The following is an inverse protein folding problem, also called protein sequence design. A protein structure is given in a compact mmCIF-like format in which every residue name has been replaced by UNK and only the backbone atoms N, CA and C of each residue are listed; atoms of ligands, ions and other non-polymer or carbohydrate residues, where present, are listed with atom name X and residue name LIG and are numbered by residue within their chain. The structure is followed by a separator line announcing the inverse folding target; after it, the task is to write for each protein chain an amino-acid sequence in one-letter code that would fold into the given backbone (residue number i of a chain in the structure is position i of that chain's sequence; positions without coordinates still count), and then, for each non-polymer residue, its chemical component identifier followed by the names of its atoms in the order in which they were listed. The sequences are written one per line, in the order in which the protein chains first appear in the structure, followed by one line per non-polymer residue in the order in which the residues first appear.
data_IF_794667342220
#
_entry.id   IF_794667342220
#
_cell.length_a   1.000
_cell.length_b   1.000
_cell.length_c   1.000
_cell.angle_alpha   90.00
_cell.angle_beta   90.00
_cell.angle_gamma   90.00
#
_symmetry.space_group_name_H-M   'P 1'
#
loop_
_entity.id
_entity.type
_entity.pdbx_description
1 polymer ?
#
# COMPACT_ATOMS: atom_id res chain seq x y z
N UNK A 1 9.78 41.54 37.52
CA UNK A 1 10.06 41.11 36.23
C UNK A 1 8.71 40.82 36.04
N UNK A 2 7.91 40.58 35.02
CA UNK A 2 6.98 40.42 34.24
C UNK A 2 7.62 39.17 33.52
N UNK A 3 7.00 38.17 33.33
CA UNK A 3 6.60 37.29 32.49
C UNK A 3 5.87 35.89 32.89
N UNK A 4 4.31 35.88 32.39
CA UNK A 4 3.35 35.04 32.09
C UNK A 4 3.80 34.66 31.03
N UNK A 5 3.61 33.05 31.21
CA UNK A 5 3.64 31.75 30.46
C UNK A 5 2.30 31.30 31.01
N UNK A 6 1.21 30.75 30.56
CA UNK A 6 -0.45 30.31 30.50
C UNK A 6 -0.76 29.15 29.55
N UNK A 7 -0.83 28.02 29.69
CA UNK A 7 -1.73 26.77 28.85
C UNK A 7 -0.78 25.46 29.22
N UNK A 8 -1.57 24.68 30.10
CA UNK A 8 -2.91 24.23 29.85
C UNK A 8 -2.88 23.71 28.80
N UNK A 9 -2.76 22.30 28.65
CA UNK A 9 -3.61 21.22 28.08
C UNK A 9 -2.89 19.87 27.91
N UNK A 10 -3.78 19.07 28.54
CA UNK A 10 -3.92 17.40 28.93
C UNK A 10 -4.67 16.67 27.27
N UNK A 11 -3.34 16.24 26.67
CA UNK A 11 -3.86 15.37 25.69
C UNK A 11 -3.61 13.45 26.06
N UNK A 12 -4.51 12.86 26.46
CA UNK A 12 -4.61 11.36 26.71
C UNK A 12 -3.90 10.90 25.37
N UNK A 13 -3.32 10.27 24.87
CA UNK A 13 -2.94 9.87 23.35
C UNK A 13 -3.35 8.23 23.85
N UNK A 14 -5.00 8.04 23.94
CA UNK A 14 -4.82 6.77 23.36
C UNK A 14 -4.57 5.58 22.42
N UNK A 15 -3.79 4.62 22.85
CA UNK A 15 -3.37 3.66 22.12
C UNK A 15 -4.12 3.42 21.01
N UNK A 16 -3.07 4.24 19.70
CA UNK A 16 -3.36 3.60 17.98
C UNK A 16 -2.05 2.52 18.09
N UNK A 17 -2.78 1.08 18.11
CA UNK A 17 -1.19 -0.24 17.39
C UNK A 17 -0.71 0.37 16.16
N UNK A 18 0.26 0.00 16.52
CA UNK A 18 1.10 0.33 15.61
C UNK A 18 1.04 0.51 14.10
N UNK A 19 1.39 1.18 13.21
CA UNK A 19 1.50 1.66 12.18
C UNK A 19 3.15 2.17 12.13
N UNK A 20 3.49 0.70 11.74
CA UNK A 20 4.98 1.07 11.13
C UNK A 20 4.90 0.53 9.74
N UNK A 21 4.42 2.12 9.34
CA UNK A 21 4.41 2.12 7.77
C UNK A 21 5.16 3.67 7.42
N UNK A 22 6.24 3.26 7.36
CA UNK A 22 7.35 4.56 7.35
C UNK A 22 8.67 3.94 7.43
N UNK A 23 8.78 3.60 6.25
CA UNK A 23 10.26 3.76 5.65
C UNK A 23 10.36 3.39 4.01
N UNK A 24 10.48 4.34 3.59
CA UNK A 24 11.42 3.84 1.93
C UNK A 24 9.95 3.77 0.78
N UNK A 25 8.86 4.79 0.65
CA UNK A 25 8.52 4.56 -1.04
C UNK A 25 8.21 6.26 -1.10
N UNK A 26 8.72 7.03 -1.56
CA UNK A 26 7.61 8.35 -2.24
C UNK A 26 6.35 8.69 -2.07
N UNK A 27 6.01 8.75 -0.62
CA UNK A 27 4.55 9.18 -0.51
C UNK A 27 3.10 9.04 -1.14
N UNK A 28 2.78 7.97 -2.23
CA UNK A 28 2.24 8.20 -3.25
C UNK A 28 0.49 7.66 -2.25
N UNK A 29 -0.20 8.37 -1.92
CA UNK A 29 -1.12 8.35 -1.28
C UNK A 29 -2.14 7.42 -2.52
N UNK A 30 -2.30 5.76 -2.36
CA UNK A 30 -2.71 4.99 -2.13
C UNK A 30 -4.30 5.59 -2.73
N UNK A 31 -4.90 5.47 -1.81
CA UNK A 31 -6.12 6.01 -1.58
C UNK A 31 -6.87 7.11 -3.15
N UNK A 32 -5.82 8.28 -3.44
CA UNK A 32 -6.02 9.03 -3.86
C UNK A 32 -5.72 8.50 -5.50
N UNK A 33 -4.49 8.01 -5.20
CA UNK A 33 -3.97 7.22 -6.78
C UNK A 33 -4.66 6.44 -7.01
N UNK A 34 -5.57 5.61 -6.43
CA UNK A 34 -6.97 4.59 -7.14
C UNK A 34 -7.80 5.56 -7.44
N UNK A 35 -8.52 6.45 -6.67
CA UNK A 35 -9.87 6.76 -6.79
C UNK A 35 -10.81 7.23 -8.06
N UNK A 36 -9.76 7.25 -8.86
CA UNK A 36 -10.29 7.00 -10.80
C UNK A 36 -11.35 5.60 -10.88
N UNK A 37 -10.92 4.62 -9.95
CA UNK A 37 -11.42 3.22 -9.97
C UNK A 37 -13.35 3.56 -9.84
N UNK A 38 -13.67 4.41 -9.00
CA UNK A 38 -15.07 4.55 -8.52
C UNK A 38 -15.24 3.51 -8.21
N UNK A 39 -14.44 2.92 -7.18
CA UNK A 39 -15.19 1.74 -6.40
C UNK A 39 -16.16 2.25 -5.77
N UNK A 40 -17.41 0.76 -4.95
CA UNK A 40 -18.09 0.94 -4.18
C UNK A 40 -17.83 1.12 -3.20
N UNK A 41 -18.64 1.25 -1.94
CA UNK A 41 -17.91 1.18 -0.24
C UNK A 41 -17.24 -0.05 -0.28
N UNK A 42 -18.20 -0.96 -0.28
CA UNK A 42 -17.89 -3.00 -0.47
C UNK A 42 -16.85 -2.86 -1.27
N UNK A 43 -16.49 -2.95 -2.49
CA UNK A 43 -15.20 -3.09 -3.43
C UNK A 43 -13.93 -2.07 -2.35
N UNK A 44 -14.27 -1.12 -2.02
CA UNK A 44 -12.67 -0.40 -1.03
C UNK A 44 -12.51 -1.27 -0.28
N UNK A 45 -13.41 -1.67 0.85
CA UNK A 45 -13.00 -2.46 2.02
C UNK A 45 -12.51 -3.96 1.63
N UNK A 46 -13.14 -4.39 0.25
CA UNK A 46 -12.50 -5.32 -0.16
C UNK A 46 -10.93 -5.63 -0.62
N UNK A 47 -10.76 -4.37 -1.56
CA UNK A 47 -9.56 -3.47 -2.05
C UNK A 47 -8.64 -3.86 -1.20
N UNK A 48 -8.69 -2.88 0.17
CA UNK A 48 -7.81 -2.36 0.76
C UNK A 48 -7.20 -3.54 1.42
N UNK A 49 -8.34 -4.60 2.08
CA UNK A 49 -8.12 -6.52 2.41
C UNK A 49 -6.91 -7.20 1.69
N UNK A 50 -7.44 -6.95 0.44
CA UNK A 50 -6.66 -7.70 -0.91
C UNK A 50 -4.99 -6.67 -0.90
N UNK A 51 -4.91 -5.48 -0.81
CA UNK A 51 -3.96 -4.79 -0.61
C UNK A 51 -3.14 -5.14 0.38
N UNK A 52 -3.51 -5.02 1.35
CA UNK A 52 -2.77 -5.33 2.94
C UNK A 52 -2.23 -7.37 2.96
N UNK A 53 -3.12 -7.67 2.34
CA UNK A 53 -2.84 -9.30 2.48
C UNK A 53 -1.44 -9.23 1.73
N UNK A 54 -1.48 -8.53 0.22
CA UNK A 54 -0.48 -8.44 -0.54
C UNK A 54 1.34 -7.61 -0.07
N UNK A 55 0.81 -6.67 1.10
CA UNK A 55 1.86 -6.26 1.37
C UNK A 55 2.79 -7.09 2.27
N UNK A 56 1.47 -7.51 3.65
CA UNK A 56 2.46 -8.31 4.12
C UNK A 56 3.18 -9.57 4.37
N UNK A 57 2.72 -10.22 2.77
CA UNK A 57 2.79 -11.36 2.31
C UNK A 57 4.45 -10.49 1.76
N UNK A 58 4.45 -9.59 0.45
CA UNK A 58 5.80 -9.05 0.52
C UNK A 58 6.77 -8.76 1.60
N UNK A 59 6.22 -8.28 2.92
CA UNK A 59 7.62 -8.10 3.93
C UNK A 59 7.72 -9.29 4.51
N UNK A 60 6.97 -10.40 4.33
CA UNK A 60 7.09 -11.84 4.55
C UNK A 60 8.03 -12.29 4.08
N UNK A 61 8.34 -12.12 2.57
CA UNK A 61 8.98 -12.41 2.05
C UNK A 61 10.25 -12.22 1.60
N UNK A 62 10.49 -10.62 2.28
CA UNK A 62 12.01 -10.06 2.20
C UNK A 62 12.46 -10.07 3.66
N UNK A 63 11.71 -10.99 4.78
CA UNK A 63 12.80 -10.80 6.14
C UNK A 63 13.12 -12.43 6.21
N UNK A 64 12.00 -13.61 5.11
CA UNK A 64 12.45 -14.57 5.34
C UNK A 64 12.87 -15.60 3.94
N UNK A 65 13.12 -15.05 2.77
CA UNK A 65 13.88 -15.59 1.69
C UNK A 65 15.27 -14.83 1.40
N UNK A 66 16.16 -15.61 1.55
CA UNK A 66 17.91 -14.74 1.18
C UNK A 66 18.38 -15.30 -0.17
N UNK A 67 17.09 -16.13 -0.88
CA UNK A 67 17.59 -16.34 -2.48
C UNK A 67 16.73 -15.68 -2.94
N UNK A 68 17.51 -14.04 -3.66
CA UNK A 68 17.31 -13.73 -4.90
C UNK A 68 16.28 -13.84 -5.84
N UNK A 69 16.69 -15.39 -6.68
CA UNK A 69 15.93 -15.66 -7.53
C UNK A 69 14.45 -16.53 -6.49
N UNK A 70 14.38 -17.10 -4.96
CA UNK A 70 13.18 -17.74 -4.56
C UNK A 70 12.49 -16.28 -4.10
N UNK A 71 13.12 -15.30 -3.97
CA UNK A 71 12.50 -14.04 -3.27
C UNK A 71 11.69 -13.30 -5.08
N UNK A 72 12.15 -13.10 -5.68
CA UNK A 72 11.82 -12.96 -6.84
C UNK A 72 10.37 -14.11 -7.90
N UNK A 73 10.54 -15.09 -7.45
CA UNK A 73 9.39 -16.14 -7.57
C UNK A 73 8.27 -16.05 -6.56
N UNK A 74 8.67 -15.25 -5.59
CA UNK A 74 7.11 -15.33 -4.33
C UNK A 74 6.88 -14.07 -4.67
N UNK A 75 7.58 -12.85 -5.18
CA UNK A 75 6.78 -11.65 -5.40
C UNK A 75 6.12 -11.89 -7.16
N UNK A 76 6.11 -12.70 -7.55
CA UNK A 76 5.80 -13.02 -8.98
C UNK A 76 4.40 -13.75 -8.26
N UNK A 77 4.43 -14.42 -7.51
CA UNK A 77 3.03 -15.73 -6.93
C UNK A 77 2.08 -14.42 -6.10
N UNK A 78 2.67 -13.69 -5.08
CA UNK A 78 2.11 -12.91 -4.75
C UNK A 78 1.35 -11.65 -5.44
N UNK A 79 2.00 -11.38 -5.96
CA UNK A 79 1.58 -10.37 -7.73
C UNK A 79 0.21 -10.98 -8.26
N UNK A 80 0.14 -12.34 -8.92
CA UNK A 80 -0.46 -13.05 -9.61
C UNK A 80 -1.54 -13.27 -8.86
N UNK A 81 -1.72 -13.21 -7.37
CA UNK A 81 -2.97 -13.95 -6.42
C UNK A 81 -3.63 -12.58 -6.37
N UNK A 82 -3.00 -11.53 -6.07
CA UNK A 82 -3.72 -10.49 -5.83
C UNK A 82 -4.16 -9.92 -7.01
N UNK A 83 -3.63 -9.50 -8.18
CA UNK A 83 -3.89 -9.66 -9.15
C UNK A 83 -5.17 -10.07 -9.74
N UNK A 84 -5.84 -11.43 -9.44
CA UNK A 84 -6.85 -12.37 -9.97
C UNK A 84 -8.23 -12.04 -8.60
N UNK A 85 -7.35 -11.34 -7.23
CA UNK A 85 -8.13 -11.15 -6.46
C UNK A 85 -9.08 -9.91 -6.56
N UNK A 86 -8.21 -9.13 -7.31
CA UNK A 86 -8.54 -7.72 -7.70
C UNK A 86 -9.51 -7.41 -9.29
N UNK A 87 -8.91 -8.64 -10.11
CA UNK A 87 -9.93 -8.96 -10.92
C UNK A 87 -11.62 -9.44 -10.66
N UNK A 88 -11.37 -10.36 -9.60
CA UNK A 88 -12.64 -10.43 -9.10
C UNK A 88 -13.66 -9.92 -8.92
N UNK A 89 -13.34 -8.48 -7.77
CA UNK A 89 -13.59 -7.49 -7.16
C UNK A 89 -13.74 -6.67 -8.38
N UNK A 90 -13.52 -6.30 -8.86
CA UNK A 90 -13.38 -5.08 -10.04
C UNK A 90 -14.27 -5.92 -11.59
N UNK A 91 -15.01 -4.72 -12.43
CA UNK A 91 -15.60 -4.78 -13.17
C UNK A 91 -14.65 -4.61 -14.88
N UNK A 92 -14.64 -5.27 -15.99
CA UNK A 92 -13.43 -5.31 -16.79
C UNK A 92 -12.87 -3.87 -16.74
N UNK A 93 -13.57 -2.82 -16.82
CA UNK A 93 -13.22 -1.22 -17.01
C UNK A 93 -12.39 -0.97 -16.19
N UNK A 94 -12.47 -0.85 -15.03
CA UNK A 94 -12.03 -0.43 -13.25
C UNK A 94 -10.96 -1.44 -13.19
N UNK A 95 -10.67 -2.97 -13.21
CA UNK A 95 -9.74 -3.56 -13.75
C UNK A 95 -8.70 -3.32 -14.76
N UNK A 96 -9.47 -3.03 -15.80
CA UNK A 96 -8.24 -2.34 -16.69
C UNK A 96 -7.51 -1.01 -16.50
N UNK A 97 -8.47 -0.10 -15.69
CA UNK A 97 -7.78 0.72 -15.29
C UNK A 97 -7.05 0.85 -14.05
N UNK A 98 -7.04 -0.43 -13.51
CA UNK A 98 -6.16 -0.80 -12.24
C UNK A 98 -5.12 -1.51 -12.92
N UNK A 99 -4.84 -2.51 -13.69
CA UNK A 99 -3.53 -3.10 -14.45
C UNK A 99 -2.99 -1.49 -14.95
N UNK A 100 -3.17 -0.49 -15.72
CA UNK A 100 -2.65 0.51 -16.42
C UNK A 100 -2.10 1.42 -15.48
N UNK A 101 -2.40 2.21 -14.20
CA UNK A 101 -1.87 2.34 -12.77
C UNK A 101 -0.87 1.75 -12.40
N UNK A 102 -0.91 0.48 -12.04
CA UNK A 102 -0.16 -0.33 -11.28
C UNK A 102 1.00 -0.81 -12.27
N UNK A 103 0.66 -0.74 -13.34
CA UNK A 103 2.05 -0.62 -14.66
C UNK A 103 2.89 0.57 -14.29
N UNK A 104 2.20 1.81 -14.19
CA UNK A 104 2.91 3.00 -14.24
C UNK A 104 3.68 3.10 -13.22
N UNK A 105 3.08 2.58 -11.74
CA UNK A 105 3.75 2.51 -10.17
C UNK A 105 5.04 1.49 -10.43
N UNK A 106 4.94 0.53 -11.41
CA UNK A 106 6.03 -0.36 -11.42
C UNK A 106 7.54 0.05 -12.49
N UNK A 107 6.23 1.03 -13.38
CA UNK A 107 7.66 1.68 -14.04
C UNK A 107 8.43 2.91 -13.61
N UNK A 108 7.68 3.46 -12.78
CA UNK A 108 8.15 5.05 -11.23
C UNK A 108 9.29 3.95 -10.77
N UNK A 109 8.83 3.19 -10.11
CA UNK A 109 9.99 2.51 -9.05
C UNK A 109 10.95 1.57 -9.32
N UNK A 110 11.12 1.35 -10.67
CA UNK A 110 11.97 0.53 -11.66
C UNK A 110 12.91 2.45 -11.83
N UNK A 111 12.63 3.41 -12.06
CA UNK A 111 13.39 4.46 -12.89
C UNK A 111 13.81 4.94 -11.34
N UNK A 112 13.07 5.09 -10.06
CA UNK A 112 13.72 5.26 -8.87
C UNK A 112 14.86 4.75 -8.46
N UNK A 113 14.63 3.60 -8.63
CA UNK A 113 15.59 2.17 -8.79
C UNK A 113 17.31 2.37 -9.53
N UNK A 114 17.06 3.09 -10.88
CA UNK A 114 18.41 3.42 -11.55
C UNK A 114 18.97 4.53 -11.19
N UNK A 115 18.55 5.50 -11.04
CA UNK A 115 18.86 7.06 -10.98
C UNK A 115 19.73 7.47 -9.42
#
# INVERSE_FOLDING_TARGET
MKTKIIALLAIVFALSIQSSYAQSTSEIDMDEYFADLNLTEDQKVTFDEITDEYYANLQHVQETETSKTKMYKAYKTHKKTRDNKMKALMDKEQYSLYQTKQKELEKKAREENRG
#
